data_IF_610082090026
#
_entry.id   IF_610082090026
#
_cell.length_a   1.000
_cell.length_b   1.000
_cell.length_c   1.000
_cell.angle_alpha   90.00
_cell.angle_beta   90.00
_cell.angle_gamma   90.00
#
_symmetry.space_group_name_H-M   'P 1'
#
loop_
_entity.id
_entity.type
_entity.pdbx_description
1 polymer ?
#
# COMPACT_ATOMS: atom_id res chain seq x y z
N UNK A 1 -23.97 -1.83 3.61
CA UNK A 1 -25.06 -3.03 4.56
C UNK A 1 -25.24 -2.59 5.71
N UNK A 2 -26.26 -2.40 6.06
CA UNK A 2 -27.10 -1.50 7.08
C UNK A 2 -27.08 -2.55 8.36
N UNK A 3 -27.05 -4.08 7.82
CA UNK A 3 -27.03 -5.44 8.73
C UNK A 3 -25.79 -5.50 9.76
N UNK A 4 -24.69 -5.16 9.09
CA UNK A 4 -23.43 -5.29 9.55
C UNK A 4 -22.80 -4.27 10.35
N UNK A 5 -23.67 -2.87 10.11
CA UNK A 5 -22.52 -1.67 10.89
C UNK A 5 -22.40 -1.25 12.27
N UNK A 6 -23.46 -1.70 12.86
CA UNK A 6 -23.55 -1.68 14.40
C UNK A 6 -22.44 -2.09 14.57
N UNK A 7 -22.06 -3.65 14.47
CA UNK A 7 -21.30 -4.42 14.70
C UNK A 7 -19.73 -4.00 14.11
N UNK A 8 -19.50 -3.97 13.42
CA UNK A 8 -18.70 -3.30 12.80
C UNK A 8 -17.86 -2.41 13.36
N UNK A 9 -18.87 -1.40 13.63
CA UNK A 9 -18.42 0.05 14.41
C UNK A 9 -18.04 -0.43 16.24
N UNK A 10 -18.13 -1.65 16.59
CA UNK A 10 -17.92 -2.11 17.92
C UNK A 10 -17.07 -2.75 17.71
N UNK A 11 -16.75 -3.88 16.86
CA UNK A 11 -15.61 -4.34 16.75
C UNK A 11 -14.36 -3.66 16.56
N UNK A 12 -14.79 -2.87 15.72
CA UNK A 12 -13.44 -1.54 14.90
C UNK A 12 -13.16 -0.36 15.15
N UNK A 13 -13.69 0.72 16.81
CA UNK A 13 -13.73 1.89 16.83
C UNK A 13 -13.01 2.90 16.02
N UNK A 14 -11.40 2.02 15.90
CA UNK A 14 -10.28 2.42 14.50
C UNK A 14 -10.96 1.70 12.99
N UNK A 15 -11.73 2.78 12.45
CA UNK A 15 -11.95 2.12 10.96
C UNK A 15 -10.79 1.45 10.13
N UNK A 16 -9.39 2.25 10.52
CA UNK A 16 -8.74 2.01 9.81
C UNK A 16 -8.07 1.06 10.59
N UNK A 17 -7.80 0.14 11.32
CA UNK A 17 -7.04 -1.11 11.99
C UNK A 17 -7.59 -2.64 11.35
N UNK A 18 -8.77 -2.45 10.49
CA UNK A 18 -9.64 -4.11 10.53
C UNK A 18 -8.86 -4.92 9.52
N UNK A 19 -8.04 -4.49 8.45
CA UNK A 19 -7.15 -5.38 8.20
C UNK A 19 -6.11 -6.05 9.19
N UNK A 20 -5.50 -4.69 9.50
CA UNK A 20 -4.30 -4.76 10.96
C UNK A 20 -4.56 -5.51 11.91
N UNK A 21 -5.99 -5.65 12.58
CA UNK A 21 -6.09 -6.60 13.43
C UNK A 21 -6.64 -8.04 13.14
N UNK A 22 -7.27 -8.19 11.98
CA UNK A 22 -7.62 -9.44 11.36
C UNK A 22 -6.73 -10.11 10.85
N UNK A 23 -5.60 -9.51 10.05
CA UNK A 23 -4.41 -9.82 9.69
C UNK A 23 -3.55 -10.65 10.79
N UNK A 24 -3.14 -9.82 11.66
CA UNK A 24 -2.25 -10.15 12.39
C UNK A 24 -2.84 -11.50 13.85
N UNK A 25 -3.98 -11.72 13.56
CA UNK A 25 -5.06 -13.04 14.06
C UNK A 25 -4.80 -13.66 13.50
N UNK A 26 -5.23 -13.84 12.13
CA UNK A 26 -5.24 -14.89 11.18
C UNK A 26 -3.72 -15.43 10.69
N UNK A 27 -3.04 -14.71 10.14
CA UNK A 27 -2.22 -15.09 9.32
C UNK A 27 -0.71 -15.15 10.54
N UNK A 28 -0.40 -16.37 11.00
CA UNK A 28 0.94 -16.75 11.78
C UNK A 28 2.17 -17.79 10.74
N UNK A 29 2.83 -16.80 10.36
CA UNK A 29 3.59 -17.43 9.57
C UNK A 29 4.22 -19.29 9.68
N UNK A 30 4.35 -20.53 9.59
CA UNK A 30 4.63 -21.46 9.62
C UNK A 30 6.84 -21.09 9.80
N UNK A 31 6.73 -22.47 10.93
CA UNK A 31 8.29 -22.57 11.17
C UNK A 31 9.68 -22.56 10.26
N UNK A 32 9.08 -22.86 9.12
CA UNK A 32 9.66 -22.58 7.88
C UNK A 32 9.77 -21.30 7.47
N UNK A 33 8.99 -20.53 7.69
CA UNK A 33 8.68 -19.14 7.15
C UNK A 33 8.91 -18.27 7.97
N UNK A 34 9.31 -18.28 9.31
CA UNK A 34 9.20 -17.44 10.00
C UNK A 34 10.97 -17.71 10.66
N UNK A 35 11.78 -18.72 10.66
CA UNK A 35 13.27 -18.92 10.44
C UNK A 35 14.09 -18.45 9.42
N UNK A 36 13.01 -17.91 7.64
CA UNK A 36 13.52 -17.12 7.18
C UNK A 36 13.45 -15.59 7.03
N UNK A 37 12.23 -15.24 8.10
CA UNK A 37 11.93 -13.80 8.32
C UNK A 37 12.98 -13.66 9.21
N UNK A 38 13.61 -14.23 10.68
CA UNK A 38 14.68 -13.74 11.61
C UNK A 38 15.80 -14.10 11.06
N UNK A 39 16.03 -14.84 10.30
CA UNK A 39 17.41 -14.98 10.34
C UNK A 39 18.27 -13.76 9.26
N UNK A 40 17.14 -13.12 8.38
CA UNK A 40 17.19 -12.33 7.32
C UNK A 40 17.07 -10.92 8.47
N UNK A 41 16.24 -11.07 8.86
CA UNK A 41 16.13 -9.44 9.93
C UNK A 41 17.30 -9.39 10.55
N UNK A 42 17.69 -10.37 11.55
CA UNK A 42 19.04 -10.86 12.92
C UNK A 42 19.93 -10.22 11.61
N UNK A 43 20.68 -10.99 10.53
CA UNK A 43 22.09 -10.55 9.73
C UNK A 43 21.96 -9.06 9.28
N UNK A 44 20.60 -8.53 8.55
CA UNK A 44 20.69 -7.43 7.89
C UNK A 44 19.92 -6.07 8.37
N UNK A 45 18.89 -6.25 9.09
CA UNK A 45 17.93 -5.44 9.51
C UNK A 45 17.88 -5.07 11.38
N UNK A 46 18.40 -6.14 11.92
CA UNK A 46 17.96 -5.48 13.17
C UNK A 46 19.05 -4.21 13.80
N UNK A 47 19.76 -3.94 13.59
CA UNK A 47 20.92 -3.06 14.18
C UNK A 47 20.81 -1.57 13.11
N UNK A 48 19.92 -2.04 12.30
CA UNK A 48 20.00 -0.52 11.62
C UNK A 48 19.05 0.40 12.80
N UNK A 49 19.37 1.89 12.91
CA UNK A 49 18.52 2.68 13.52
C UNK A 49 16.73 3.22 12.71
N UNK A 50 16.54 3.17 11.22
CA UNK A 50 15.58 2.79 10.74
C UNK A 50 15.48 2.53 9.48
N UNK A 51 14.49 1.48 9.46
CA UNK A 51 14.19 0.51 8.73
C UNK A 51 13.44 0.85 7.29
N UNK A 52 14.21 1.33 6.10
CA UNK A 52 13.17 1.46 5.09
C UNK A 52 12.94 0.17 4.20
N UNK A 53 11.14 -0.11 3.51
CA UNK A 53 10.82 -0.84 2.97
C UNK A 53 10.49 -0.23 1.73
N UNK A 54 10.73 -0.80 0.41
CA UNK A 54 10.60 -0.24 -1.08
C UNK A 54 10.11 -1.78 -1.91
N UNK A 55 8.75 -1.78 -1.68
CA UNK A 55 8.06 -2.34 -2.31
C UNK A 55 8.29 -2.59 -3.73
N UNK A 56 8.41 -2.46 -4.43
CA UNK A 56 8.06 -2.45 -6.09
C UNK A 56 7.83 -4.01 -6.99
N UNK A 57 6.66 -2.74 -7.77
CA UNK A 57 6.15 -3.97 -8.26
C UNK A 57 5.37 -3.59 -10.03
N UNK A 58 6.08 -3.82 -11.16
CA UNK A 58 5.46 -3.71 -12.34
C UNK A 58 4.86 -4.46 -13.38
N UNK A 59 3.35 -3.83 -12.92
CA UNK A 59 2.42 -4.42 -13.72
C UNK A 59 2.61 -4.68 -15.33
N UNK A 60 2.56 -3.13 -15.89
CA UNK A 60 3.43 -3.13 -17.43
C UNK A 60 4.60 -2.54 -17.73
N UNK A 61 5.17 -3.54 -18.15
CA UNK A 61 6.50 -2.90 -18.36
C UNK A 61 6.66 -1.82 -19.27
N UNK A 62 5.43 -1.91 -20.22
CA UNK A 62 5.99 -1.02 -21.88
C UNK A 62 5.43 0.17 -21.28
N UNK A 63 4.27 0.58 -19.82
CA UNK A 63 4.00 1.23 -19.66
C UNK A 63 4.98 2.32 -18.72
N UNK A 64 5.75 1.24 -18.17
CA UNK A 64 6.64 1.74 -16.55
C UNK A 64 7.44 0.90 -17.14
N UNK A 65 8.81 1.52 -17.79
CA UNK A 65 10.02 0.92 -17.46
C UNK A 65 10.98 0.42 -16.55
N UNK A 66 11.71 -0.77 -16.15
CA UNK A 66 12.52 -0.37 -15.07
C UNK A 66 13.50 1.10 -14.89
N UNK A 67 13.79 1.31 -15.80
CA UNK A 67 14.49 2.61 -15.49
C UNK A 67 13.96 3.55 -15.32
N UNK A 68 12.88 4.02 -15.89
CA UNK A 68 11.44 4.74 -15.53
C UNK A 68 10.73 4.91 -13.93
N UNK A 69 10.98 4.17 -13.39
CA UNK A 69 10.27 2.98 -11.84
C UNK A 69 10.87 3.30 -10.92
N UNK A 70 12.50 2.98 -11.28
CA UNK A 70 13.80 3.51 -10.62
C UNK A 70 14.07 5.27 -10.12
N UNK A 71 13.90 6.12 -11.87
CA UNK A 71 14.27 7.38 -11.46
C UNK A 71 12.65 8.03 -10.59
N UNK A 72 11.41 7.49 -10.82
CA UNK A 72 10.27 7.72 -9.95
C UNK A 72 10.75 7.26 -8.12
N UNK A 73 10.80 5.83 -8.32
CA UNK A 73 11.28 5.67 -6.98
C UNK A 73 12.70 6.53 -5.95
N UNK A 74 13.50 7.06 -6.60
CA UNK A 74 14.34 7.81 -6.15
C UNK A 74 13.52 9.75 -6.35
N UNK A 75 13.45 9.71 -6.64
CA UNK A 75 12.54 11.01 -6.91
C UNK A 75 11.71 10.72 -5.66
N UNK A 76 10.93 9.87 -5.25
CA UNK A 76 9.53 10.34 -4.11
C UNK A 76 10.86 9.69 -2.79
N UNK A 77 11.59 9.02 -2.75
CA UNK A 77 12.47 8.47 -1.51
C UNK A 77 13.61 10.12 -0.84
N UNK A 78 14.08 10.64 -2.19
CA UNK A 78 14.64 11.82 -1.77
C UNK A 78 13.39 13.02 -1.60
N UNK A 79 12.47 13.24 -2.27
CA UNK A 79 11.67 14.53 -2.40
C UNK A 79 10.80 14.36 -0.60
N UNK A 80 10.40 13.12 -0.22
CA UNK A 80 9.93 12.92 0.97
C UNK A 80 11.09 12.93 2.23
N UNK A 81 12.49 12.90 2.09
CA UNK A 81 13.39 13.15 3.20
C UNK A 81 13.52 11.50 3.39
N UNK A 82 13.19 10.26 2.96
CA UNK A 82 13.33 8.87 3.29
C UNK A 82 14.63 8.67 2.69
N UNK A 83 14.74 8.62 1.66
CA UNK A 83 16.62 8.56 1.46
C UNK A 83 17.23 9.54 1.42
N UNK A 84 18.80 9.94 1.86
CA UNK A 84 19.84 11.00 1.09
C UNK A 84 19.93 11.15 -0.24
N UNK A 85 20.34 11.68 -1.01
CA UNK A 85 20.84 12.33 -2.06
C UNK A 85 21.76 11.48 -2.76
N UNK A 86 20.87 10.26 -3.64
CA UNK A 86 21.98 9.51 -3.69
C UNK A 86 22.37 9.33 -5.63
N UNK A 87 23.62 9.21 -6.21
CA UNK A 87 24.06 9.19 -7.52
C UNK A 87 23.62 7.66 -7.52
N UNK A 88 22.81 7.20 -8.55
CA UNK A 88 22.37 5.61 -8.59
C UNK A 88 23.49 4.89 -10.01
N UNK A 89 24.26 4.07 -9.82
CA UNK A 89 25.05 3.21 -10.70
C UNK A 89 23.63 1.88 -10.86
N UNK A 90 22.71 1.96 -12.10
CA UNK A 90 22.39 0.77 -12.21
C UNK A 90 23.28 -0.47 -12.77
N UNK A 91 23.57 -1.12 -11.14
CA UNK A 91 23.38 -2.53 -11.40
C UNK A 91 23.03 -3.34 -10.27
N UNK A 92 22.37 -3.23 -9.78
CA UNK A 92 21.54 -4.23 -9.12
C UNK A 92 21.12 -5.53 -9.54
N UNK A 93 21.00 -7.12 -8.65
CA UNK A 93 20.38 -7.76 -8.95
C UNK A 93 19.55 -8.28 -7.64
N UNK A 94 18.10 -8.16 -8.14
CA UNK A 94 17.15 -8.34 -6.69
C UNK A 94 16.94 -10.26 -7.42
N UNK A 95 17.13 -10.86 -6.07
CA UNK A 95 16.92 -12.35 -5.56
C UNK A 95 15.62 -12.33 -4.83
N UNK A 96 14.43 -12.65 -5.15
CA UNK A 96 13.13 -12.98 -4.44
C UNK A 96 13.07 -14.63 -4.10
N UNK A 97 13.63 -14.34 -2.57
CA UNK A 97 13.56 -16.21 -2.51
C UNK A 97 12.15 -16.79 -1.36
N UNK A 98 11.30 -16.12 -1.51
CA UNK A 98 10.04 -16.37 -0.46
C UNK A 98 9.41 -15.19 -0.82
N UNK A 99 8.16 -15.23 -1.09
CA UNK A 99 7.30 -14.03 -1.18
C UNK A 99 6.51 -13.76 0.22
N UNK A 100 5.92 -14.68 0.93
CA UNK A 100 5.12 -14.49 2.26
C UNK A 100 6.43 -13.89 3.58
N UNK A 101 7.81 -14.41 3.33
CA UNK A 101 9.27 -14.08 4.14
C UNK A 101 9.26 -12.46 3.69
N UNK A 102 9.30 -11.88 2.29
CA UNK A 102 9.39 -10.68 2.03
C UNK A 102 8.03 -9.43 2.70
N UNK A 103 6.58 -10.10 2.33
CA UNK A 103 5.78 -9.24 3.18
C UNK A 103 6.13 -9.15 4.41
N UNK A 104 6.52 -10.11 4.99
CA UNK A 104 6.96 -9.97 6.69
C UNK A 104 7.99 -8.69 7.09
N UNK A 105 8.97 -9.36 6.19
CA UNK A 105 10.24 -8.40 6.45
C UNK A 105 9.69 -7.10 6.03
N UNK A 106 9.27 -6.71 4.53
CA UNK A 106 8.23 -5.34 4.61
C UNK A 106 7.71 -4.54 5.85
N UNK A 107 7.03 -5.41 6.32
CA UNK A 107 6.16 -5.19 7.88
C UNK A 107 6.75 -4.84 8.99
N UNK A 108 7.92 -5.29 9.09
CA UNK A 108 8.82 -4.97 10.45
C UNK A 108 9.57 -3.33 9.70
N UNK A 109 9.24 -2.71 8.59
CA UNK A 109 10.24 -1.58 8.45
C UNK A 109 9.08 -0.58 8.99
N UNK A 110 9.92 0.30 9.64
CA UNK A 110 9.23 2.28 10.02
C UNK A 110 9.04 2.86 9.22
N UNK A 111 9.18 2.67 7.92
CA UNK A 111 8.88 3.60 6.74
C UNK A 111 8.89 2.49 5.73
N UNK A 112 7.45 2.73 4.79
CA UNK A 112 7.52 1.74 3.93
C UNK A 112 6.89 2.34 2.43
N UNK A 113 7.57 2.39 1.34
CA UNK A 113 7.43 2.50 -0.03
C UNK A 113 6.85 1.83 -0.86
N UNK A 114 5.35 1.67 -1.32
CA UNK A 114 4.53 0.45 -2.11
C UNK A 114 4.16 0.81 -3.77
N UNK A 115 4.35 0.22 -4.19
CA UNK A 115 3.73 0.11 -6.15
C UNK A 115 2.12 0.46 -5.86
N UNK A 116 1.59 1.10 -6.52
CA UNK A 116 0.41 1.34 -7.22
C UNK A 116 -0.18 -0.27 -7.55
N UNK A 117 -1.91 -0.36 -6.77
CA UNK A 117 -2.36 -1.41 -7.31
C UNK A 117 -1.75 -2.85 -6.69
N UNK A 118 -0.72 -3.38 -6.16
CA UNK A 118 -0.15 -3.93 -5.36
C UNK A 118 -0.45 -4.41 -3.93
N UNK A 119 -1.32 -5.28 -4.39
CA UNK A 119 -1.86 -6.25 -3.25
C UNK A 119 -0.59 -7.11 -2.00
N UNK A 120 0.41 -7.40 -2.53
CA UNK A 120 1.40 -8.04 -1.59
C UNK A 120 2.10 -6.26 -0.92
N UNK A 121 2.20 -4.93 -1.30
CA UNK A 121 2.30 -4.20 -0.50
C UNK A 121 1.44 -3.42 0.31
N UNK A 122 -0.24 -3.98 0.02
CA UNK A 122 -1.14 -3.61 0.93
C UNK A 122 -0.76 -4.41 2.07
N UNK A 123 -0.83 -6.24 1.47
CA UNK A 123 -0.83 -6.71 3.50
C UNK A 123 0.59 -6.40 3.96
N UNK A 124 1.12 -6.07 3.60
CA UNK A 124 2.79 -5.49 4.08
C UNK A 124 2.79 -4.16 4.87
N UNK A 125 2.17 -3.72 4.73
CA UNK A 125 1.73 -2.00 5.52
C UNK A 125 0.66 -2.39 6.18
N UNK A 126 -0.49 -3.27 6.44
CA UNK A 126 -1.46 -3.51 7.18
C UNK A 126 -0.68 -4.09 8.13
N UNK A 127 -0.31 -5.03 8.24
CA UNK A 127 0.30 -6.16 8.92
C UNK A 127 1.50 -5.01 10.27
N UNK A 128 2.35 -4.20 9.08
CA UNK A 128 3.32 -3.76 9.47
C UNK A 128 2.53 -2.26 10.79
N UNK A 129 1.22 -1.94 10.13
CA UNK A 129 0.51 -0.56 10.81
C UNK A 129 1.09 1.10 10.22
N UNK A 130 1.54 0.79 8.91
CA UNK A 130 2.57 1.73 8.41
C UNK A 130 1.20 2.44 7.02
N UNK A 131 1.16 3.89 6.90
CA UNK A 131 0.27 4.39 6.25
C UNK A 131 1.61 4.39 5.03
N UNK A 132 1.78 3.95 3.93
CA UNK A 132 2.91 3.64 3.06
C UNK A 132 2.47 4.86 2.36
N UNK A 133 3.98 5.12 1.67
CA UNK A 133 4.44 5.95 0.43
C UNK A 133 3.94 5.66 -0.62
N UNK A 134 2.62 5.65 -1.41
CA UNK A 134 2.41 4.80 -3.01
C UNK A 134 3.14 5.54 -3.89
N UNK A 135 4.23 4.94 -4.73
CA UNK A 135 4.56 5.21 -5.83
C UNK A 135 4.11 5.63 -6.99
N UNK A 136 4.08 6.53 -7.57
CA UNK A 136 3.53 7.24 -8.83
C UNK A 136 4.04 6.99 -10.46
N UNK A 137 3.80 5.87 -11.25
CA UNK A 137 3.80 5.00 -11.99
C UNK A 137 2.90 4.80 -12.86
N UNK A 138 3.02 4.98 -14.36
CA UNK A 138 1.92 4.77 -15.14
C UNK A 138 1.63 3.46 -15.44
N UNK A 139 0.38 2.56 -15.34
CA UNK A 139 -0.25 1.56 -15.86
C UNK A 139 -0.81 1.41 -17.26
N UNK A 140 -1.07 2.28 -17.59
CA UNK A 140 -1.39 2.54 -18.93
C UNK A 140 -0.38 2.90 -20.17
N UNK A 141 -0.21 2.31 -21.31
CA UNK A 141 0.85 2.79 -22.27
C UNK A 141 0.22 3.97 -22.42
N UNK A 142 0.44 4.70 -21.90
CA UNK A 142 0.60 6.77 -22.46
C UNK A 142 1.74 7.19 -23.08
N UNK A 143 1.95 7.71 -23.97
CA UNK A 143 3.12 8.06 -24.74
C UNK A 143 3.64 9.31 -24.72
N UNK A 144 3.50 9.59 -22.98
CA UNK A 144 4.01 10.69 -22.72
C UNK A 144 5.03 10.74 -21.88
N UNK A 145 6.21 11.53 -22.02
CA UNK A 145 7.21 11.85 -21.93
C UNK A 145 6.90 12.17 -20.46
N UNK A 146 6.14 12.92 -19.71
CA UNK A 146 6.12 13.55 -18.50
C UNK A 146 5.71 12.71 -17.78
N UNK A 147 6.42 12.57 -16.97
CA UNK A 147 6.60 11.82 -15.77
C UNK A 147 5.12 12.40 -14.86
N UNK A 148 4.56 11.78 -14.37
CA UNK A 148 3.39 12.39 -12.67
C UNK A 148 4.50 13.42 -12.14
N UNK A 149 3.55 14.30 -12.10
CA UNK A 149 4.49 15.79 -11.24
C UNK A 149 4.86 15.20 -10.03
N UNK A 150 3.85 14.89 -9.22
CA UNK A 150 4.17 13.59 -7.97
C UNK A 150 4.63 12.47 -8.34
N UNK A 151 5.71 12.11 -7.87
CA UNK A 151 6.89 11.11 -7.34
C UNK A 151 5.74 9.73 -7.27
N UNK A 152 5.25 10.22 -5.78
CA UNK A 152 4.65 9.04 -4.70
C UNK A 152 3.71 10.42 -3.94
N UNK A 153 2.31 9.47 -3.12
CA UNK A 153 2.05 10.32 -2.19
C UNK A 153 1.78 9.72 -0.84
N UNK A 154 1.47 10.43 -0.36
CA UNK A 154 1.03 9.46 1.54
C UNK A 154 0.17 8.96 1.26
N UNK A 155 -0.70 7.71 1.64
CA UNK A 155 -1.54 6.86 1.54
C UNK A 155 -2.38 7.40 3.13
N UNK A 156 -3.88 7.73 2.80
CA UNK A 156 -4.60 8.19 3.50
C UNK A 156 -5.16 7.42 5.06
N UNK A 157 -5.07 6.22 4.46
CA UNK A 157 -4.72 4.82 5.60
C UNK A 157 -3.98 3.71 5.39
N UNK A 158 -3.61 3.02 6.41
CA UNK A 158 -3.06 1.82 6.45
C UNK A 158 -3.98 0.33 5.71
N UNK A 159 -5.10 0.86 5.43
CA UNK A 159 -6.26 -0.34 4.92
C UNK A 159 -5.82 -0.54 3.66
N UNK A 160 -5.96 -1.92 3.22
CA UNK A 160 -6.07 -2.06 2.17
C UNK A 160 -7.14 -1.74 0.89
N UNK A 161 -7.21 -1.36 -0.73
CA UNK A 161 -7.63 -0.76 -1.30
C UNK A 161 -8.68 -2.08 -1.63
N UNK A 162 -10.09 -2.00 -1.97
CA UNK A 162 -11.09 -2.85 -2.54
C UNK A 162 -11.21 -2.27 -4.18
N UNK A 163 -10.83 -2.35 -5.28
CA UNK A 163 -10.45 -2.69 -6.68
C UNK A 163 -11.54 -2.61 -7.06
N UNK A 164 -12.66 -3.28 -6.77
CA UNK A 164 -13.47 -3.77 -7.54
C UNK A 164 -14.77 -3.83 -6.50
N UNK A 165 -14.94 -2.81 -6.26
CA UNK A 165 -16.72 -2.07 -5.06
C UNK A 165 -17.79 -2.32 -6.04
N UNK A 166 -19.01 -2.94 -5.27
CA UNK A 166 -20.16 -2.69 -6.12
C UNK A 166 -20.82 -1.43 -6.56
N UNK A 167 -21.66 -1.30 -7.75
CA UNK A 167 -21.97 0.20 -8.22
C UNK A 167 -23.38 -0.61 -8.35
N UNK A 168 -24.08 -1.11 -7.63
CA UNK A 168 -25.73 -0.97 -7.07
C UNK A 168 -26.26 -0.58 -6.28
N UNK A 169 -27.04 0.16 -6.32
CA UNK A 169 -27.91 0.67 -4.81
C UNK A 169 -28.99 -0.33 -5.11
N UNK A 170 -29.15 -1.32 -3.82
CA UNK A 170 -29.68 -2.07 -3.47
C UNK A 170 -31.08 -1.70 -2.72
N UNK A 171 -31.01 0.13 -2.26
CA UNK A 171 -32.50 0.35 -2.12
C UNK A 171 -33.22 1.32 -3.23
N UNK A 172 -32.56 1.58 -4.01
CA UNK A 172 -32.99 2.30 -5.39
C UNK A 172 -33.18 1.00 -6.39
N UNK A 173 -32.29 0.31 -6.21
CA UNK A 173 -32.54 -1.15 -6.93
C UNK A 173 -32.22 -0.81 -8.88
N UNK A 174 -30.88 0.04 -8.18
CA UNK A 174 -30.16 1.09 -9.75
C UNK A 174 -28.82 0.41 -10.12
N UNK A 175 -28.17 0.97 -11.00
CA UNK A 175 -26.81 0.50 -10.72
C UNK A 175 -26.74 1.79 -11.02
N UNK A 176 -25.80 2.50 -10.10
CA UNK A 176 -25.44 3.93 -10.43
C UNK A 176 -24.07 4.27 -10.78
N UNK A 177 -23.80 5.46 -11.63
CA UNK A 177 -22.47 5.62 -12.40
C UNK A 177 -21.98 6.26 -10.83
N UNK A 178 -20.93 5.40 -10.15
CA UNK A 178 -19.93 5.43 -9.26
C UNK A 178 -20.54 3.85 -8.59
N UNK A 179 -19.51 4.38 -7.29
CA UNK A 179 -19.57 3.06 -6.12
C UNK A 179 -20.86 3.28 -5.03
N UNK A 180 -21.06 2.80 -4.96
CA UNK A 180 -22.15 2.73 -3.63
C UNK A 180 -21.88 2.78 -2.33
N UNK A 181 -21.77 3.65 -1.31
CA UNK A 181 -21.84 3.74 -0.29
C UNK A 181 -20.09 4.51 -0.38
N UNK A 182 -19.70 5.34 -0.85
CA UNK A 182 -18.94 6.14 -1.25
C UNK A 182 -19.23 7.83 0.54
N UNK A 183 -18.17 8.03 1.34
CA UNK A 183 -18.49 9.15 1.88
C UNK A 183 -17.67 8.16 3.28
N UNK A 184 -17.04 8.60 4.42
CA UNK A 184 -17.18 8.76 5.67
C UNK A 184 -17.60 7.72 6.08
N UNK A 185 -17.16 6.41 6.54
CA UNK A 185 -15.77 6.41 7.04
C UNK A 185 -14.90 5.47 5.54
N UNK A 186 -15.77 5.75 4.68
CA UNK A 186 -15.34 4.85 3.08
C UNK A 186 -14.86 5.93 2.25
N UNK A 187 -13.88 6.08 1.62
CA UNK A 187 -13.24 6.94 0.40
C UNK A 187 -12.61 5.94 -0.71
N UNK A 188 -12.76 6.59 -1.89
CA UNK A 188 -11.44 6.40 -3.11
C UNK A 188 -10.41 6.41 -2.50
N UNK A 189 -9.90 5.02 -3.08
CA UNK A 189 -8.17 4.73 -2.85
C UNK A 189 -7.25 5.88 -4.13
N UNK A 190 -5.86 5.91 -3.27
CA UNK A 190 -4.91 7.07 -3.97
C UNK A 190 -4.61 5.89 -5.27
N UNK A 191 -4.37 4.25 -4.85
CA UNK A 191 -3.86 4.26 -6.44
C UNK A 191 -4.75 3.83 -7.18
N UNK A 192 -5.99 3.45 -7.10
CA UNK A 192 -7.21 3.02 -7.80
C UNK A 192 -8.06 4.09 -7.97
N UNK A 193 -8.55 4.70 -8.72
CA UNK A 193 -9.54 5.69 -8.46
C UNK A 193 -11.00 5.42 -8.28
N UNK A 194 -11.30 4.09 -8.49
CA UNK A 194 -12.66 3.85 -8.30
C UNK A 194 -12.70 2.89 -7.35
N UNK A 195 -11.65 2.06 -6.76
CA UNK A 195 -11.36 1.28 -5.65
C UNK A 195 -11.72 1.76 -4.57
N UNK A 196 -12.23 1.44 -3.41
CA UNK A 196 -12.97 2.06 -2.05
C UNK A 196 -11.75 1.02 -0.53
N UNK A 197 -11.26 2.60 0.27
CA UNK A 197 -10.86 2.09 1.27
C UNK A 197 -11.37 2.55 2.52
N UNK A 198 -11.42 2.25 3.81
CA UNK A 198 -11.61 2.95 4.83
C UNK A 198 -10.58 3.70 5.45
N UNK A 199 -11.53 4.74 6.18
CA UNK A 199 -10.28 5.98 6.58
C UNK A 199 -11.17 5.88 8.32
N UNK A 200 -10.55 6.69 9.10
CA UNK A 200 -10.80 7.24 10.08
C UNK A 200 -11.47 8.38 9.95
N UNK A 201 -13.07 8.76 10.53
CA UNK A 201 -13.10 9.91 10.45
C UNK A 201 -12.77 11.46 10.80
N UNK A 202 -11.80 11.31 11.58
CA UNK A 202 -11.41 12.33 12.21
C UNK A 202 -10.46 12.78 11.41
N UNK A 203 -9.63 12.08 10.09
CA UNK A 203 -9.02 12.87 9.15
C UNK A 203 -9.82 13.17 8.19
N UNK A 204 -11.12 13.54 8.70
CA UNK A 204 -12.10 14.29 7.61
C UNK A 204 -11.73 15.73 7.50
N UNK A 205 -11.53 16.49 8.59
CA UNK A 205 -11.37 18.04 9.26
C UNK A 205 -9.85 18.20 8.40
N UNK A 206 -9.04 17.49 7.82
CA UNK A 206 -7.94 18.26 6.97
C UNK A 206 -7.78 18.10 5.84
N UNK A 207 -8.73 17.61 5.33
CA UNK A 207 -9.03 17.47 3.73
C UNK A 207 -10.25 18.23 2.98
N UNK A 208 -10.92 19.09 4.04
CA UNK A 208 -11.84 20.31 3.64
C UNK A 208 -11.00 21.72 3.62
#
# INVERSE_FOLDING_TARGET
MPRFRAELERLFPDKETVFHHLGNYLFNPSNQAWGLITRFYDAYLARADERIGLQVRVFNTKASPIPLVAKQLLKCTQSEGILPQLQVSTNSSFSSVKALADIYLLSLCDVLVTSRWSTFGYVAQAIGRVKPWILNVPNTNYSGDRLPERACRRAVSMEPCFHYPPSYDMKKKVVVDGEVGTGPPVVHCEDVSWGLKLVNGRQIERLG
#
